data_IF_691379601278
#
_entry.id   IF_691379601278
#
_cell.length_a   1.000
_cell.length_b   1.000
_cell.length_c   1.000
_cell.angle_alpha   90.00
_cell.angle_beta   90.00
_cell.angle_gamma   90.00
#
_symmetry.space_group_name_H-M   'P 1'
#
loop_
_entity.id
_entity.type
_entity.pdbx_description
1 polymer ?
#
# COMPACT_ATOMS: atom_id res chain seq x y z
N UNK A 1 -34.91 9.25 -30.13
CA UNK A 1 -33.45 9.87 -30.41
C UNK A 1 -33.25 10.37 -29.29
N UNK A 2 -32.14 10.81 -28.71
CA UNK A 2 -31.34 10.77 -27.55
C UNK A 2 -31.83 9.54 -26.55
N UNK A 3 -30.64 8.40 -26.39
CA UNK A 3 -30.23 8.20 -25.17
C UNK A 3 -29.28 7.29 -25.56
N UNK A 4 -27.66 8.01 -24.91
CA UNK A 4 -26.60 7.60 -25.24
C UNK A 4 -25.56 8.21 -24.61
N UNK A 5 -25.85 9.06 -23.21
CA UNK A 5 -25.04 10.08 -22.97
C UNK A 5 -24.60 10.11 -21.54
N UNK A 6 -25.22 8.59 -20.94
CA UNK A 6 -25.11 8.64 -19.21
C UNK A 6 -24.59 7.21 -18.94
N UNK A 7 -23.11 7.06 -19.81
CA UNK A 7 -21.93 5.83 -19.58
C UNK A 7 -20.97 5.76 -19.44
N UNK A 8 -20.10 7.45 -19.10
CA UNK A 8 -18.73 7.36 -19.09
C UNK A 8 -18.23 8.01 -17.42
N UNK A 9 -18.75 7.89 -16.40
CA UNK A 9 -18.22 8.81 -15.27
C UNK A 9 -18.18 7.60 -13.95
N UNK A 10 -18.05 6.47 -14.03
CA UNK A 10 -17.95 5.84 -13.22
C UNK A 10 -16.60 4.89 -13.88
N UNK A 11 -15.62 5.04 -13.87
CA UNK A 11 -14.17 4.96 -13.83
C UNK A 11 -13.71 4.75 -12.47
N UNK A 12 -13.69 4.15 -11.83
CA UNK A 12 -13.22 4.28 -10.30
C UNK A 12 -11.85 3.76 -10.59
N UNK A 13 -11.09 4.28 -10.31
CA UNK A 13 -9.52 4.56 -10.74
C UNK A 13 -9.00 2.69 -9.97
N UNK A 14 -9.36 1.75 -10.35
CA UNK A 14 -8.70 0.49 -9.81
C UNK A 14 -7.70 0.21 -9.36
N UNK A 15 -7.05 0.02 -8.58
CA UNK A 15 -5.81 -0.43 -8.08
C UNK A 15 -5.59 -1.09 -9.11
N UNK A 16 -4.39 -1.17 -10.09
CA UNK A 16 -3.85 -1.96 -10.79
C UNK A 16 -2.25 -2.61 -10.10
N UNK A 17 -2.35 -3.66 -10.90
CA UNK A 17 -0.84 -4.51 -10.36
C UNK A 17 0.39 -4.08 -11.36
N UNK A 18 0.65 -3.08 -10.93
CA UNK A 18 1.90 -2.97 -12.24
C UNK A 18 3.59 -4.03 -12.04
N UNK A 19 3.53 -4.20 -13.34
CA UNK A 19 4.47 -4.79 -13.92
C UNK A 19 5.38 -4.13 -14.52
N UNK A 20 6.64 -3.94 -14.14
CA UNK A 20 8.21 -3.70 -15.01
C UNK A 20 8.02 -4.71 -15.61
N UNK A 21 8.49 -4.24 -17.04
CA UNK A 21 9.00 -4.76 -18.37
C UNK A 21 10.71 -4.51 -17.88
N UNK A 22 11.67 -5.35 -18.49
CA UNK A 22 13.11 -4.60 -18.66
C UNK A 22 13.67 -5.36 -19.32
N UNK A 23 13.95 -4.91 -20.99
CA UNK A 23 14.54 -5.86 -21.99
C UNK A 23 14.67 -4.57 -22.78
N UNK A 24 15.84 -4.57 -23.52
CA UNK A 24 16.74 -4.18 -24.58
C UNK A 24 15.70 -3.65 -25.68
N UNK A 25 15.15 -5.35 -25.91
CA UNK A 25 14.69 -5.37 -27.22
C UNK A 25 13.48 -4.92 -27.12
N UNK A 26 12.59 -3.89 -27.87
CA UNK A 26 11.36 -4.03 -27.98
C UNK A 26 10.29 -4.78 -28.71
N UNK A 27 10.69 -5.71 -29.45
CA UNK A 27 9.72 -7.12 -29.71
C UNK A 27 9.45 -7.63 -28.84
N UNK A 28 10.26 -7.72 -27.59
CA UNK A 28 10.05 -8.23 -26.47
C UNK A 28 9.07 -8.01 -25.36
N UNK A 29 8.40 -6.47 -25.41
CA UNK A 29 7.65 -5.88 -24.81
C UNK A 29 6.66 -5.72 -25.24
N UNK A 30 6.62 -5.81 -26.59
CA UNK A 30 5.19 -6.31 -27.59
C UNK A 30 4.62 -7.86 -27.65
N UNK A 31 5.50 -8.63 -27.84
CA UNK A 31 5.41 -10.09 -27.12
C UNK A 31 4.14 -10.16 -25.99
N UNK A 32 5.22 -9.60 -24.48
CA UNK A 32 4.81 -9.69 -23.34
C UNK A 32 3.40 -8.78 -23.20
N UNK A 33 3.19 -7.58 -23.98
CA UNK A 33 1.76 -7.06 -24.06
C UNK A 33 1.16 -8.00 -24.00
N UNK A 34 1.63 -8.69 -25.35
CA UNK A 34 0.30 -9.30 -25.93
C UNK A 34 0.03 -10.35 -25.51
N UNK A 35 1.12 -11.18 -24.46
CA UNK A 35 0.91 -12.27 -23.74
C UNK A 35 0.06 -12.06 -22.33
N UNK A 36 0.02 -11.17 -21.78
CA UNK A 36 -0.25 -10.49 -20.56
C UNK A 36 -1.44 -9.64 -20.80
N UNK A 37 -2.65 -9.35 -21.39
CA UNK A 37 -3.73 -8.38 -22.28
C UNK A 37 -4.44 -8.38 -21.63
N UNK A 38 -5.06 -9.56 -21.11
CA UNK A 38 -6.10 -9.72 -20.13
C UNK A 38 -6.06 -10.43 -18.90
N UNK A 39 -4.77 -9.62 -18.11
CA UNK A 39 -4.05 -10.12 -16.92
C UNK A 39 -4.98 -9.61 -15.64
N UNK A 40 -5.65 -10.54 -15.31
CA UNK A 40 -6.26 -9.56 -14.08
C UNK A 40 -6.28 -10.68 -12.74
N UNK A 41 -5.34 -10.14 -11.71
CA UNK A 41 -5.26 -10.84 -10.76
C UNK A 41 -6.43 -10.90 -9.38
N UNK A 42 -6.71 -11.60 -8.71
CA UNK A 42 -7.32 -11.14 -7.33
C UNK A 42 -8.62 -9.20 -7.70
N UNK A 43 -9.44 -9.54 -8.75
CA UNK A 43 -9.95 -8.71 -9.42
C UNK A 43 -9.42 -7.36 -9.85
N UNK A 44 -7.94 -7.43 -9.89
CA UNK A 44 -7.22 -6.21 -10.12
C UNK A 44 -7.20 -6.04 -11.51
N UNK A 45 -6.57 -5.14 -12.49
CA UNK A 45 -5.90 -5.98 -13.56
C UNK A 45 -4.16 -5.17 -13.86
N UNK A 46 -3.54 -5.69 -14.64
CA UNK A 46 -2.28 -5.76 -14.62
C UNK A 46 -1.99 -4.68 -15.82
N UNK A 47 -0.97 -3.68 -15.49
CA UNK A 47 -0.11 -2.41 -15.76
C UNK A 47 1.25 -3.03 -16.21
N UNK A 48 1.31 -2.81 -17.52
CA UNK A 48 2.98 -3.09 -18.01
C UNK A 48 3.39 -1.47 -18.03
N UNK A 49 4.49 -1.49 -17.19
CA UNK A 49 5.44 -0.51 -17.48
C UNK A 49 6.96 -0.61 -18.46
N UNK A 50 7.14 0.02 -19.68
CA UNK A 50 8.44 -0.54 -19.91
C UNK A 50 9.79 -0.12 -19.75
N UNK A 51 11.09 -1.06 -19.50
CA UNK A 51 12.32 -0.16 -19.68
C UNK A 51 13.04 -0.95 -20.28
N UNK A 52 13.83 0.03 -20.88
CA UNK A 52 14.75 -0.41 -22.13
C UNK A 52 16.45 -0.52 -21.71
N UNK A 53 16.35 -0.14 -20.75
CA UNK A 53 18.04 -0.55 -19.47
C UNK A 53 17.89 -0.43 -18.62
N UNK A 54 18.74 -1.29 -17.85
CA UNK A 54 18.80 -1.21 -16.19
C UNK A 54 18.51 0.36 -15.68
N UNK A 55 19.13 1.43 -16.39
CA UNK A 55 18.63 2.86 -15.83
C UNK A 55 17.73 3.29 -15.71
N UNK A 56 17.19 2.98 -16.97
CA UNK A 56 15.46 3.00 -17.31
C UNK A 56 14.70 2.42 -16.34
N UNK A 57 15.03 1.68 -15.62
CA UNK A 57 14.45 0.40 -15.05
C UNK A 57 14.42 1.29 -13.26
N UNK A 58 15.55 1.20 -13.11
CA UNK A 58 15.73 2.34 -12.08
C UNK A 58 14.79 3.69 -11.75
N UNK A 59 14.52 3.68 -12.74
CA UNK A 59 13.83 5.64 -12.87
C UNK A 59 12.59 4.88 -12.59
N UNK A 60 12.06 4.05 -13.30
CA UNK A 60 10.74 3.39 -13.18
C UNK A 60 10.22 2.98 -11.68
N UNK A 61 11.18 1.98 -11.25
CA UNK A 61 11.17 2.06 -9.59
C UNK A 61 10.98 2.99 -8.36
N UNK A 62 11.78 4.23 -9.12
CA UNK A 62 11.19 5.49 -8.19
C UNK A 62 10.28 5.72 -8.58
N UNK A 63 9.65 6.11 -9.64
CA UNK A 63 8.71 6.75 -10.20
C UNK A 63 7.57 6.15 -9.27
N UNK A 64 7.69 4.19 -9.29
CA UNK A 64 6.33 3.45 -9.04
C UNK A 64 6.87 2.69 -7.92
N UNK A 65 6.92 3.05 -7.08
CA UNK A 65 7.11 2.03 -5.72
C UNK A 65 6.63 0.91 -5.53
N UNK A 66 5.55 0.47 -5.99
CA UNK A 66 4.35 -0.16 -5.85
C UNK A 66 4.57 -1.29 -7.05
N UNK A 67 5.32 -1.11 -7.67
CA UNK A 67 5.49 -2.24 -8.38
C UNK A 67 5.45 -3.70 -8.06
N UNK A 68 4.36 -4.42 -8.34
CA UNK A 68 4.38 -5.98 -7.58
C UNK A 68 5.30 -7.06 -8.27
N UNK A 69 5.82 -6.99 -10.22
CA UNK A 69 6.29 -7.93 -10.43
C UNK A 69 7.61 -6.91 -10.93
N UNK A 70 9.11 -7.81 -11.88
CA UNK A 70 9.58 -6.96 -12.29
C UNK A 70 9.83 -8.68 -13.28
N UNK A 71 9.80 -8.40 -14.33
CA UNK A 71 10.33 -9.45 -15.89
C UNK A 71 11.66 -8.48 -16.26
N UNK A 72 12.76 -9.71 -15.89
CA UNK A 72 13.90 -8.62 -16.41
C UNK A 72 14.57 -9.55 -17.12
N UNK A 73 15.33 -8.73 -18.02
CA UNK A 73 16.27 -9.89 -18.91
C UNK A 73 18.01 -9.50 -18.23
N UNK A 74 18.60 -10.28 -18.29
CA UNK A 74 19.90 -10.97 -17.74
C UNK A 74 20.86 -10.07 -18.94
N UNK A 75 20.70 -10.06 -19.76
CA UNK A 75 21.85 -9.32 -20.98
C UNK A 75 21.04 -8.45 -21.95
N UNK A 76 21.58 -7.02 -21.09
CA UNK A 76 21.09 -5.50 -22.08
C UNK A 76 22.46 -5.27 -22.38
N UNK A 77 22.71 -3.73 -21.70
CA UNK A 77 23.91 -2.95 -22.07
C UNK A 77 24.84 -3.16 -21.66
N UNK A 78 24.76 -4.42 -20.49
CA UNK A 78 26.23 -5.31 -20.33
C UNK A 78 25.64 -6.50 -19.97
N UNK A 79 26.92 -7.32 -20.27
CA UNK A 79 26.56 -9.11 -19.65
C UNK A 79 25.77 -9.43 -18.09
N UNK A 80 25.98 -7.89 -17.49
CA UNK A 80 25.41 -7.96 -15.63
C UNK A 80 24.78 -7.20 -15.72
N UNK A 81 24.10 -6.02 -16.69
CA UNK A 81 23.37 -5.06 -16.24
C UNK A 81 22.08 -5.78 -15.54
N UNK A 82 21.07 -6.52 -15.63
CA UNK A 82 20.07 -7.62 -15.26
C UNK A 82 20.52 -7.81 -13.87
N UNK A 83 21.78 -7.96 -13.72
CA UNK A 83 22.04 -8.63 -12.17
C UNK A 83 21.89 -7.67 -11.23
N UNK A 84 23.08 -6.54 -11.80
CA UNK A 84 23.33 -5.15 -11.02
C UNK A 84 22.25 -4.49 -11.07
N UNK A 85 21.07 -4.56 -11.52
CA UNK A 85 20.02 -3.94 -11.22
C UNK A 85 18.67 -4.71 -10.08
N UNK A 86 18.88 -6.40 -10.14
CA UNK A 86 18.78 -7.02 -8.87
C UNK A 86 19.28 -6.28 -7.76
N UNK A 87 20.85 -6.82 -7.73
CA UNK A 87 21.33 -5.96 -6.51
C UNK A 87 21.31 -4.63 -6.10
N UNK A 88 20.93 -3.92 -6.63
CA UNK A 88 20.48 -2.32 -6.73
C UNK A 88 18.77 -2.33 -6.04
N UNK A 89 17.85 -3.26 -6.37
CA UNK A 89 16.96 -3.38 -5.88
C UNK A 89 16.87 -4.31 -4.47
N UNK A 90 17.82 -4.91 -4.29
CA UNK A 90 17.45 -5.73 -3.07
C UNK A 90 18.74 -4.78 -1.51
N UNK A 91 19.19 -4.43 -2.29
CA UNK A 91 20.41 -3.74 -1.33
C UNK A 91 20.53 -2.16 -1.17
N UNK A 92 20.05 -1.32 -2.27
CA UNK A 92 19.96 0.08 -2.17
C UNK A 92 18.53 0.48 -1.70
N UNK A 93 17.97 -0.16 -2.69
CA UNK A 93 16.04 0.19 -2.98
C UNK A 93 15.90 -0.82 -0.95
N UNK A 94 16.46 -1.69 -0.76
CA UNK A 94 16.21 -2.15 0.31
C UNK A 94 14.29 -2.90 0.31
N UNK A 95 13.68 -3.16 -0.86
CA UNK A 95 12.43 -3.76 -1.46
C UNK A 95 12.61 -5.39 -1.71
N UNK A 96 12.61 -5.84 -0.46
CA UNK A 96 12.35 -7.58 -0.32
C UNK A 96 10.95 -8.01 -1.12
N UNK A 97 10.02 -7.00 -1.30
CA UNK A 97 8.79 -7.83 -1.30
C UNK A 97 8.13 -7.57 -3.03
N UNK A 98 9.15 -7.13 -3.74
CA UNK A 98 8.87 -7.16 -5.30
C UNK A 98 9.09 -8.62 -6.01
N UNK A 99 8.76 -9.01 -7.11
CA UNK A 99 8.89 -10.48 -7.52
C UNK A 99 9.69 -10.17 -8.68
N UNK A 100 10.56 -10.79 -8.62
CA UNK A 100 12.15 -10.38 -10.12
C UNK A 100 11.86 -11.84 -10.55
N UNK A 101 11.29 -11.99 -12.05
CA UNK A 101 11.32 -13.13 -12.83
C UNK A 101 12.28 -12.72 -13.90
N UNK A 102 13.60 -13.41 -13.91
CA UNK A 102 14.13 -13.34 -15.00
C UNK A 102 14.24 -14.19 -16.15
N UNK A 103 14.55 -13.13 -17.11
CA UNK A 103 14.22 -14.01 -18.38
C UNK A 103 15.78 -13.98 -19.40
N UNK A 104 16.75 -15.02 -20.01
CA UNK A 104 17.42 -15.21 -20.49
C UNK A 104 17.39 -15.56 -21.76
N UNK A 105 18.46 -15.33 -22.94
CA UNK A 105 18.48 -16.05 -23.95
C UNK A 105 19.45 -16.83 -24.31
N UNK A 106 19.99 -17.08 -23.27
CA UNK A 106 21.75 -18.06 -22.89
C UNK A 106 21.72 -18.30 -21.95
N UNK A 107 21.28 -19.43 -21.94
CA UNK A 107 21.42 -20.84 -21.00
C UNK A 107 22.55 -20.94 -20.90
N UNK A 108 23.41 -21.10 -19.57
CA UNK A 108 24.24 -21.97 -18.94
C UNK A 108 25.37 -20.64 -18.45
N UNK A 109 25.33 -19.23 -18.74
CA UNK A 109 26.37 -18.01 -18.29
C UNK A 109 26.44 -18.09 -16.87
N UNK A 110 25.29 -18.56 -16.29
CA UNK A 110 25.20 -18.59 -14.73
C UNK A 110 24.10 -20.06 -14.26
N UNK A 111 24.93 -20.68 -13.12
CA UNK A 111 24.38 -21.68 -12.89
C UNK A 111 22.40 -20.96 -11.76
N UNK A 112 21.60 -21.38 -13.19
CA UNK A 112 20.25 -21.14 -11.86
C UNK A 112 20.17 -21.34 -10.84
N UNK A 113 20.58 -22.43 -9.75
CA UNK A 113 20.63 -22.20 -8.56
C UNK A 113 21.40 -21.54 -8.04
N UNK A 114 22.36 -21.05 -8.42
CA UNK A 114 23.82 -19.77 -8.19
C UNK A 114 22.85 -18.82 -7.63
N UNK A 115 22.61 -18.10 -9.13
CA UNK A 115 21.97 -17.04 -9.49
C UNK A 115 20.44 -16.79 -8.22
N UNK A 116 19.47 -17.66 -8.37
CA UNK A 116 18.25 -17.88 -7.91
C UNK A 116 18.19 -17.73 -5.87
N UNK A 117 19.40 -18.26 -5.72
CA UNK A 117 20.10 -18.24 -4.03
C UNK A 117 20.47 -16.46 -4.06
N UNK A 118 21.77 -16.47 -4.53
CA UNK A 118 22.69 -15.20 -4.17
C UNK A 118 21.65 -13.82 -4.61
N UNK A 119 20.91 -14.02 -5.30
CA UNK A 119 19.73 -12.45 -6.16
C UNK A 119 18.39 -12.26 -5.32
N UNK A 120 18.05 -13.47 -4.83
CA UNK A 120 16.55 -13.59 -4.22
C UNK A 120 16.00 -13.37 -5.09
N UNK A 121 15.63 -14.03 -6.47
CA UNK A 121 15.17 -14.05 -7.63
C UNK A 121 13.86 -15.44 -7.42
N UNK A 122 12.47 -14.99 -8.07
CA UNK A 122 11.20 -15.30 -7.75
C UNK A 122 11.20 -16.85 -8.51
N UNK A 123 11.66 -16.63 -10.03
CA UNK A 123 11.68 -17.32 -10.89
C UNK A 123 12.77 -16.96 -11.73
N UNK A 124 13.25 -18.18 -12.91
CA UNK A 124 14.22 -18.41 -13.89
C UNK A 124 13.56 -19.09 -14.76
N UNK A 125 13.80 -18.10 -16.21
CA UNK A 125 12.76 -18.72 -17.30
C UNK A 125 14.02 -18.55 -18.70
N UNK A 126 14.59 -19.72 -19.91
CA UNK A 126 14.66 -19.24 -20.84
C UNK A 126 13.42 -18.88 -21.74
N UNK A 127 14.26 -17.67 -22.12
CA UNK A 127 13.17 -16.78 -23.59
C UNK A 127 12.53 -18.08 -24.28
N UNK A 128 13.64 -18.87 -24.78
CA UNK A 128 13.33 -20.00 -25.73
C UNK A 128 11.64 -20.55 -25.26
N UNK A 129 11.91 -21.28 -23.72
CA UNK A 129 10.86 -21.59 -23.36
C UNK A 129 9.39 -20.93 -22.90
N UNK A 130 9.28 -19.55 -23.00
CA UNK A 130 8.53 -18.70 -22.56
C UNK A 130 7.42 -18.66 -23.09
N UNK A 131 6.40 -19.79 -23.65
CA UNK A 131 4.97 -19.46 -24.10
C UNK A 131 4.33 -18.57 -23.44
N UNK A 132 3.74 -17.82 -23.87
CA UNK A 132 2.06 -16.88 -23.45
C UNK A 132 1.57 -17.56 -22.21
N UNK A 133 1.36 -18.36 -22.25
CA UNK A 133 0.64 -19.74 -21.38
C UNK A 133 1.72 -19.54 -19.98
N UNK A 134 2.84 -19.80 -20.19
CA UNK A 134 3.83 -20.13 -18.78
C UNK A 134 3.91 -18.50 -18.45
N UNK A 135 4.50 -17.57 -19.11
CA UNK A 135 4.78 -16.46 -18.90
C UNK A 135 3.20 -15.97 -18.10
N UNK A 136 2.26 -15.99 -18.66
CA UNK A 136 0.79 -15.74 -17.49
C UNK A 136 1.27 -16.25 -16.09
N UNK A 137 1.00 -17.52 -16.75
CA UNK A 137 1.19 -18.51 -14.93
C UNK A 137 2.60 -17.96 -13.87
N UNK A 138 3.33 -17.82 -14.52
CA UNK A 138 4.38 -17.17 -13.35
C UNK A 138 4.26 -15.85 -13.03
N UNK A 139 3.62 -14.57 -14.26
CA UNK A 139 3.30 -13.48 -13.60
C UNK A 139 2.19 -13.08 -12.63
N UNK A 140 1.25 -14.47 -12.72
CA UNK A 140 0.10 -14.07 -12.09
C UNK A 140 0.41 -14.74 -10.76
N UNK A 141 1.52 -15.98 -10.83
CA UNK A 141 1.71 -16.82 -9.40
C UNK A 141 2.38 -15.48 -8.51
N UNK A 142 3.84 -14.77 -9.15
CA UNK A 142 4.36 -13.71 -8.76
C UNK A 142 3.58 -12.57 -8.01
N UNK A 143 2.19 -12.32 -9.10
CA UNK A 143 1.92 -10.98 -7.98
C UNK A 143 0.86 -11.75 -7.06
N UNK A 144 0.07 -12.58 -6.83
CA UNK A 144 -0.42 -13.35 -5.55
C UNK A 144 0.79 -13.51 -4.80
N UNK A 145 1.50 -13.59 -4.64
CA UNK A 145 2.94 -13.54 -3.75
C UNK A 145 3.42 -12.06 -3.06
N UNK A 146 3.41 -11.57 -4.54
CA UNK A 146 3.78 -10.33 -3.77
C UNK A 146 2.60 -9.77 -2.75
N UNK A 147 1.11 -9.84 -3.41
CA UNK A 147 0.16 -8.88 -2.17
C UNK A 147 0.18 -10.16 -1.09
N UNK A 148 0.33 -11.69 -0.79
CA UNK A 148 0.45 -12.10 0.69
C UNK A 148 1.69 -11.16 1.27
N UNK A 149 2.75 -11.28 0.59
CA UNK A 149 4.16 -10.23 1.19
C UNK A 149 3.53 -9.12 2.02
N UNK A 150 3.42 -8.55 0.80
CA UNK A 150 2.14 -7.14 0.81
C UNK A 150 1.46 -7.25 2.42
N UNK A 151 0.50 -8.11 2.45
CA UNK A 151 -0.52 -8.11 3.54
C UNK A 151 0.48 -8.47 4.89
N UNK A 152 1.08 -9.21 5.07
CA UNK A 152 1.91 -9.88 5.71
C UNK A 152 2.56 -8.30 6.57
N UNK A 153 3.40 -7.94 5.15
CA UNK A 153 4.13 -6.79 6.02
C UNK A 153 3.57 -5.10 6.60
N UNK A 154 2.16 -5.75 6.57
CA UNK A 154 1.06 -4.59 6.73
C UNK A 154 0.95 -5.06 8.17
N UNK A 155 0.28 -6.58 8.41
CA UNK A 155 0.47 -7.08 9.40
C UNK A 155 1.90 -6.94 10.61
N UNK A 156 2.69 -7.01 10.47
CA UNK A 156 3.73 -6.68 10.96
C UNK A 156 3.69 -5.40 11.81
N UNK A 157 3.93 -3.96 10.40
CA UNK A 157 3.75 -3.36 11.11
C UNK A 157 2.79 -2.59 11.86
N UNK A 158 1.39 -3.01 11.55
CA UNK A 158 0.22 -3.12 12.53
C UNK A 158 0.47 -3.53 14.48
N UNK A 159 1.30 -5.01 14.36
CA UNK A 159 1.22 -5.31 15.55
C UNK A 159 2.51 -4.61 16.15
N UNK A 160 3.47 -3.76 15.75
CA UNK A 160 4.54 -3.10 15.73
C UNK A 160 3.92 -1.50 16.31
N UNK A 161 3.22 -0.84 15.71
CA UNK A 161 2.20 -0.03 16.26
C UNK A 161 1.44 -0.55 17.72
N UNK A 162 0.45 -1.26 17.13
CA UNK A 162 -0.34 -1.64 18.38
C UNK A 162 0.49 -1.71 19.74
N UNK A 163 2.07 -2.43 19.59
CA UNK A 163 2.55 -3.03 20.72
C UNK A 163 3.21 -2.01 21.72
N UNK A 164 3.37 -0.61 20.68
CA UNK A 164 3.64 0.78 21.30
C UNK A 164 2.58 1.59 21.88
N UNK A 165 1.21 1.65 21.31
CA UNK A 165 0.51 1.88 21.47
C UNK A 165 -0.01 2.63 23.38
N UNK A 166 0.06 1.88 23.98
CA UNK A 166 -0.36 1.84 25.49
C UNK A 166 1.00 2.91 25.93
N UNK A 167 1.90 2.30 25.99
CA UNK A 167 3.09 3.13 26.46
C UNK A 167 3.19 4.36 26.29
N UNK A 168 3.03 4.57 25.06
CA UNK A 168 2.76 5.81 24.27
C UNK A 168 1.38 6.98 25.23
N UNK A 169 0.38 5.98 24.65
CA UNK A 169 -0.74 6.71 25.36
C UNK A 169 -0.55 7.13 26.84
N UNK A 170 -0.20 6.84 27.86
CA UNK A 170 0.11 6.71 28.88
C UNK A 170 1.74 7.81 29.15
N UNK A 171 2.03 7.67 28.26
CA UNK A 171 3.38 9.08 28.76
C UNK A 171 2.91 10.66 28.67
N UNK A 172 1.24 10.44 27.51
CA UNK A 172 1.07 11.72 27.07
C UNK A 172 0.16 12.71 28.69
N UNK A 173 1.16 13.69 28.55
CA UNK A 173 1.07 14.32 29.82
C UNK A 173 -0.78 15.24 29.49
N UNK A 174 -0.72 15.66 28.46
CA UNK A 174 -2.23 16.23 28.24
C UNK A 174 -3.07 15.77 27.38
N UNK A 175 -4.50 16.34 26.66
CA UNK A 175 -4.72 15.57 25.71
C UNK A 175 -4.35 16.26 24.31
N UNK A 176 -3.61 17.14 24.50
CA UNK A 176 -2.89 17.58 23.11
C UNK A 176 -1.78 16.64 22.72
N UNK A 177 -0.89 16.36 23.72
CA UNK A 177 0.19 15.69 23.63
C UNK A 177 -0.61 14.23 23.15
N UNK A 178 -1.78 13.60 23.74
CA UNK A 178 -2.04 12.60 23.26
C UNK A 178 -3.11 12.45 22.15
N UNK A 179 -3.54 13.44 21.55
CA UNK A 179 -3.49 13.13 20.14
C UNK A 179 -2.69 13.41 18.85
N UNK A 180 -1.57 14.13 19.31
CA UNK A 180 -0.29 13.94 18.73
C UNK A 180 0.37 12.95 18.75
N UNK A 181 0.27 11.83 19.61
CA UNK A 181 0.77 10.17 19.58
C UNK A 181 -0.31 9.74 18.75
N UNK A 182 -1.99 9.99 19.09
CA UNK A 182 -2.66 8.59 18.02
C UNK A 182 -2.26 9.09 16.71
N UNK A 183 -2.21 10.79 16.47
CA UNK A 183 -2.42 10.41 14.81
C UNK A 183 -0.63 10.54 14.38
N UNK A 184 0.33 10.21 15.23
CA UNK A 184 1.83 9.61 14.97
C UNK A 184 1.37 8.04 14.47
N UNK A 185 0.89 7.42 15.43
CA UNK A 185 0.58 6.16 15.44
C UNK A 185 -0.09 5.64 14.33
N UNK A 186 -1.55 6.23 13.44
CA UNK A 186 -2.29 6.35 12.29
C UNK A 186 -1.88 6.84 11.32
N UNK A 187 -0.80 7.32 10.92
CA UNK A 187 0.51 8.35 10.41
C UNK A 187 1.08 6.62 9.94
N UNK A 188 1.83 6.30 11.29
CA UNK A 188 2.75 4.76 11.12
C UNK A 188 2.38 3.53 10.51
N UNK A 189 1.24 3.81 10.43
CA UNK A 189 -0.38 2.57 9.91
C UNK A 189 0.44 2.93 8.05
N UNK A 190 0.80 3.89 7.94
CA UNK A 190 0.65 3.89 6.42
C UNK A 190 -0.44 3.52 5.11
N UNK A 191 -1.50 3.78 5.68
CA UNK A 191 -3.17 3.19 5.67
C UNK A 191 -3.76 4.70 4.74
N UNK A 192 -3.13 5.27 5.01
CA UNK A 192 -4.17 6.76 4.94
C UNK A 192 -3.24 8.09 3.83
N UNK A 193 -3.87 8.85 3.18
CA UNK A 193 -3.60 9.88 2.31
C UNK A 193 -3.78 11.14 3.33
N UNK A 194 -4.50 11.01 4.19
CA UNK A 194 -5.08 12.22 5.00
C UNK A 194 -5.41 11.49 6.96
N UNK A 195 -5.13 12.50 7.48
CA UNK A 195 -5.95 12.13 8.74
C UNK A 195 -5.92 13.78 9.25
N UNK A 196 -6.90 13.84 9.57
CA UNK A 196 -7.65 14.99 10.76
C UNK A 196 -8.10 14.66 11.68
N UNK A 197 -7.67 15.48 13.01
CA UNK A 197 -8.45 14.95 14.28
C UNK A 197 -8.69 16.53 15.20
N UNK A 198 -9.87 16.24 15.68
CA UNK A 198 -11.17 17.61 16.51
C UNK A 198 -11.24 17.11 18.08
N UNK A 199 -10.84 17.73 18.90
CA UNK A 199 -11.54 18.01 19.95
C UNK A 199 -12.49 18.59 19.97
N UNK A 200 -13.34 18.04 21.02
CA UNK A 200 -14.53 18.56 21.20
C UNK A 200 -15.06 18.38 22.50
N UNK A 201 -15.25 20.01 23.16
CA UNK A 201 -15.72 19.73 24.73
C UNK A 201 -17.36 19.97 24.59
N UNK A 202 -18.13 19.66 25.75
CA UNK A 202 -19.49 19.95 26.34
C UNK A 202 -19.54 21.38 26.69
N UNK A 203 -18.74 22.30 26.70
CA UNK A 203 -18.74 23.50 27.25
C UNK A 203 -18.68 24.42 26.12
N UNK A 204 -17.69 24.12 25.00
CA UNK A 204 -17.46 25.23 23.93
C UNK A 204 -17.55 24.64 22.79
N UNK A 205 -18.02 24.50 21.42
CA UNK A 205 -17.68 24.28 20.44
C UNK A 205 -16.57 24.77 19.75
N UNK A 206 -15.02 24.71 20.46
CA UNK A 206 -13.47 24.76 20.55
C UNK A 206 -13.16 23.44 19.34
N UNK A 207 -13.50 23.12 17.57
CA UNK A 207 -12.42 22.74 17.80
C UNK A 207 -11.09 23.04 17.15
N UNK A 208 -10.48 22.52 18.02
CA UNK A 208 -9.28 22.21 17.65
C UNK A 208 -8.40 21.66 16.75
N UNK A 209 -8.78 21.88 15.35
CA UNK A 209 -7.94 21.05 14.14
C UNK A 209 -6.57 21.45 14.46
N UNK A 210 -6.16 19.83 14.31
CA UNK A 210 -4.61 19.84 14.03
C UNK A 210 -4.50 19.26 12.55
N UNK A 211 -5.09 20.00 12.06
CA UNK A 211 -4.97 20.14 10.36
C UNK A 211 -4.41 20.97 9.61
N UNK A 212 -3.62 20.45 8.32
CA UNK A 212 -3.17 21.76 7.68
C UNK A 212 -4.92 23.24 7.53
N UNK A 213 -4.49 24.41 8.08
CA UNK A 213 -5.39 25.24 7.65
C UNK A 213 -6.19 25.32 6.38
N UNK A 214 -7.23 25.32 6.70
CA UNK A 214 -8.24 25.55 5.47
C UNK A 214 -9.55 24.42 4.65
N UNK A 215 -9.38 22.96 5.40
CA UNK A 215 -10.35 22.20 5.71
C UNK A 215 -11.49 21.94 6.34
N UNK A 216 -12.77 22.84 6.39
CA UNK A 216 -13.72 22.62 7.22
C UNK A 216 -14.36 20.66 6.32
N UNK A 217 -14.50 20.08 7.39
CA UNK A 217 -14.96 18.19 6.93
C UNK A 217 -15.96 18.94 6.00
N UNK A 218 -16.40 18.14 4.77
CA UNK A 218 -17.20 18.57 3.88
C UNK A 218 -18.26 17.39 4.00
N UNK A 219 -17.83 16.46 5.08
CA UNK A 219 -18.62 15.52 4.58
C UNK A 219 -19.34 15.04 6.10
N UNK A 220 -20.06 15.58 6.58
CA UNK A 220 -20.85 15.66 7.74
C UNK A 220 -22.19 14.75 8.36
N UNK A 221 -21.56 13.33 7.49
CA UNK A 221 -22.50 12.65 7.59
C UNK A 221 -21.73 10.98 8.52
N UNK A 222 -20.72 10.96 7.89
CA UNK A 222 -19.16 9.93 8.51
C UNK A 222 -18.74 10.24 10.28
N UNK A 223 -18.55 12.06 9.74
CA UNK A 223 -18.51 12.58 11.25
C UNK A 223 -19.66 11.92 12.46
N UNK A 224 -20.49 12.72 12.11
CA UNK A 224 -21.94 12.84 12.81
C UNK A 224 -21.77 11.03 13.34
N UNK A 225 -21.97 10.44 12.40
CA UNK A 225 -22.22 8.46 12.79
C UNK A 225 -21.00 8.31 14.23
N UNK A 226 -19.80 8.74 13.85
CA UNK A 226 -18.59 8.61 14.49
C UNK A 226 -19.16 9.17 16.12
N UNK A 227 -19.47 10.33 16.06
CA UNK A 227 -19.89 11.30 17.20
C UNK A 227 -20.94 10.17 18.07
N UNK A 228 -22.13 9.72 16.94
CA UNK A 228 -22.96 8.86 17.78
C UNK A 228 -23.03 7.53 18.23
N UNK A 229 -21.22 7.37 17.95
CA UNK A 229 -21.13 5.65 18.53
C UNK A 229 -19.30 5.81 18.67
N UNK A 230 -19.21 6.28 19.89
CA UNK A 230 -17.89 6.72 20.38
C UNK A 230 -17.48 5.36 20.42
N UNK A 231 -16.10 5.05 19.84
CA UNK A 231 -14.89 3.93 19.81
C UNK A 231 -15.33 2.87 18.89
N UNK A 232 -16.98 3.15 17.83
CA UNK A 232 -17.02 2.39 16.57
C UNK A 232 -15.93 2.86 15.73
N UNK A 233 -15.77 1.95 14.93
CA UNK A 233 -14.91 2.36 13.34
C UNK A 233 -16.47 2.86 12.35
N UNK A 234 -16.66 3.89 12.02
CA UNK A 234 -17.40 4.03 10.65
C UNK A 234 -16.48 4.47 9.81
N UNK A 235 -16.76 3.50 8.61
CA UNK A 235 -16.32 3.50 7.32
C UNK A 235 -17.23 3.51 6.08
N UNK A 236 -16.61 4.31 4.90
CA UNK A 236 -17.69 4.89 3.58
C UNK A 236 -16.61 5.14 2.74
N UNK A 237 -17.14 4.35 1.65
CA UNK A 237 -15.79 4.98 0.45
C UNK A 237 -15.01 5.66 0.73
N UNK A 238 -14.08 4.97 1.31
CA UNK A 238 -12.64 5.43 1.68
C UNK A 238 -12.29 6.42 2.67
N UNK A 239 -13.63 6.55 3.19
CA UNK A 239 -13.58 7.89 3.88
C UNK A 239 -14.06 6.91 5.68
N UNK A 240 -13.02 7.19 6.95
CA UNK A 240 -13.08 6.65 7.84
C UNK A 240 -13.12 7.57 9.24
N UNK A 241 -13.89 7.32 10.02
CA UNK A 241 -13.75 7.93 11.23
C UNK A 241 -14.19 7.46 12.70
N UNK A 242 -13.78 7.74 13.66
CA UNK A 242 -13.76 7.07 15.02
C UNK A 242 -13.65 8.36 16.15
N UNK A 243 -14.46 8.18 16.95
CA UNK A 243 -14.56 9.35 18.28
C UNK A 243 -14.39 8.47 19.24
N UNK A 244 -13.14 9.03 20.21
CA UNK A 244 -12.93 8.54 21.49
C UNK A 244 -13.19 9.37 22.22
N UNK A 245 -13.97 8.77 23.48
CA UNK A 245 -14.67 9.69 24.30
C UNK A 245 -13.52 9.43 25.68
N UNK A 246 -13.28 11.11 26.35
CA UNK A 246 -12.35 11.25 27.41
C UNK A 246 -13.97 11.38 28.68
N UNK A 247 -13.10 11.45 29.75
CA UNK A 247 -14.20 11.79 30.97
C UNK A 247 -14.29 13.55 31.11
N UNK A 248 -16.02 13.67 31.68
CA UNK A 248 -16.03 14.99 31.77
C UNK A 248 -16.46 15.74 30.14
N UNK A 249 -17.05 14.94 29.26
CA UNK A 249 -18.17 14.78 27.98
C UNK A 249 -16.92 15.32 27.00
N UNK A 250 -14.95 15.23 27.25
CA UNK A 250 -14.71 15.85 26.07
C UNK A 250 -14.79 14.32 24.88
N UNK A 251 -14.20 14.60 23.74
CA UNK A 251 -13.85 13.49 22.37
C UNK A 251 -13.00 14.33 21.69
N UNK A 252 -12.61 13.45 21.23
CA UNK A 252 -11.17 13.53 20.10
C UNK A 252 -12.15 12.72 19.01
N UNK A 253 -12.22 13.26 17.97
CA UNK A 253 -12.67 12.58 16.18
C UNK A 253 -11.55 12.75 15.83
N UNK A 254 -11.50 11.52 15.11
CA UNK A 254 -10.17 11.01 14.25
C UNK A 254 -10.77 11.01 12.86
N UNK A 255 -10.46 11.66 11.87
CA UNK A 255 -11.17 11.23 10.17
C UNK A 255 -10.06 10.85 9.08
N UNK A 256 -9.72 9.96 8.69
CA UNK A 256 -8.83 9.53 8.01
C UNK A 256 -9.28 8.94 6.84
N UNK A 257 -8.83 9.66 5.20
CA UNK A 257 -9.27 9.45 3.83
C UNK A 257 -8.18 8.66 3.25
N UNK A 258 -8.57 8.12 2.03
CA UNK A 258 -7.66 7.44 1.71
C UNK A 258 -8.04 7.17 0.19
N UNK A 259 -7.03 7.17 -0.55
CA UNK A 259 -8.13 7.52 -2.23
C UNK A 259 -8.40 6.13 -2.65
N UNK A 260 -8.41 4.86 -2.43
CA UNK A 260 -9.67 4.05 -2.44
C UNK A 260 -9.77 3.37 -1.02
N UNK A 261 -11.14 2.76 -1.15
CA UNK A 261 -11.70 2.07 0.20
C UNK A 261 -10.55 1.13 0.10
N UNK A 262 -10.28 0.46 1.49
CA UNK A 262 -8.98 -0.49 2.68
C UNK A 262 -9.52 -1.90 1.86
N UNK A 263 -8.81 -2.47 1.92
CA UNK A 263 -8.96 -3.98 1.75
C UNK A 263 -9.02 -4.99 3.06
N UNK A 264 -9.81 -5.72 3.16
CA UNK A 264 -10.06 -6.11 4.11
C UNK A 264 -9.51 -6.24 5.01
N UNK A 265 -8.18 -6.87 4.67
CA UNK A 265 -6.96 -6.89 6.13
C UNK A 265 -6.58 -5.49 6.48
N UNK A 266 -6.70 -4.32 5.84
CA UNK A 266 -5.92 -3.40 6.66
C UNK A 266 -7.30 -2.07 7.16
N UNK A 267 -8.54 -2.91 6.67
CA UNK A 267 -9.62 -2.82 7.65
C UNK A 267 -9.48 -3.05 9.02
N UNK A 268 -9.21 -4.61 8.90
CA UNK A 268 -8.82 -5.35 10.17
C UNK A 268 -8.17 -5.05 11.12
N UNK A 269 -6.90 -4.45 10.53
CA UNK A 269 -5.68 -3.68 11.23
C UNK A 269 -6.16 -2.30 12.20
N UNK A 270 -7.23 -1.58 11.10
CA UNK A 270 -7.34 0.10 11.33
C UNK A 270 -8.39 -0.57 12.89
N UNK A 271 -9.51 -1.74 12.62
CA UNK A 271 -10.14 -1.92 13.58
C UNK A 271 -9.72 -2.42 15.00
N UNK A 272 -8.57 -3.17 15.11
CA UNK A 272 -8.05 -3.85 15.87
C UNK A 272 -6.88 -2.31 16.32
N UNK A 273 -6.67 -1.21 15.94
CA UNK A 273 -6.17 -0.02 16.13
C UNK A 273 -7.15 0.49 16.99
N UNK A 274 -8.38 0.63 16.61
CA UNK A 274 -9.45 1.69 17.07
C UNK A 274 -9.62 0.96 18.33
N UNK A 275 -10.03 -0.46 18.90
CA UNK A 275 -10.62 -1.01 19.38
C UNK A 275 -9.44 -1.24 21.12
N UNK A 276 -7.73 -0.54 20.78
CA UNK A 276 -6.88 -1.17 21.12
C UNK A 276 -6.59 0.87 21.73
N UNK A 277 -7.13 1.67 21.19
CA UNK A 277 -6.93 3.24 21.41
C UNK A 277 -7.97 3.00 22.28
N UNK A 278 -9.49 3.25 21.86
CA UNK A 278 -10.46 3.33 22.92
C UNK A 278 -9.89 2.54 24.34
N UNK A 279 -9.25 1.49 23.90
CA UNK A 279 -8.69 0.97 25.76
C UNK A 279 -7.72 1.82 26.41
N UNK A 280 -7.14 2.59 25.99
CA UNK A 280 -5.79 2.99 26.20
C UNK A 280 -6.49 4.51 26.30
N UNK A 281 -6.86 5.01 25.72
CA UNK A 281 -7.54 6.46 25.97
C UNK A 281 -8.46 6.47 27.38
N UNK A 282 -9.69 5.62 27.40
CA UNK A 282 -10.32 5.64 28.63
C UNK A 282 -9.49 5.04 30.17
N UNK A 283 -8.53 4.45 29.90
CA UNK A 283 -7.59 4.58 30.86
C UNK A 283 -6.71 5.61 31.38
N UNK A 284 -6.21 6.16 30.05
CA UNK A 284 -5.31 7.41 30.09
C UNK A 284 -6.15 9.04 30.79
N UNK A 285 -7.81 8.85 30.35
CA UNK A 285 -8.48 9.28 31.33
C UNK A 285 -9.03 9.54 32.76
N UNK A 286 -8.46 7.99 33.07
CA UNK A 286 -9.35 7.38 34.57
C UNK A 286 -8.03 7.64 35.38
N UNK A 287 -6.66 8.45 34.69
CA UNK A 287 -5.50 8.29 35.68
C UNK A 287 -5.09 10.15 35.82
N UNK A 288 -5.58 10.72 34.67
CA UNK A 288 -5.76 12.22 34.45
C UNK A 288 -6.70 13.18 35.27
#
# INVERSE_FOLDING_TARGET
MSDSAVADSTRADHAVWKILVVDDEPAIHQVTKLALRNLAVLGRPGELINALSAKDAREQLEKHPDIAVVLLDVVMESEHAGLDFIRHVREQVANPLVRIILRTGQPGQAPERQVMVDYDINDYKEKTELTASKLYTSVMSSIRTFGHLQTMENYRRAVEVLGRLNAQVFAAADAPALTQVLQAQLTALDLFSSIDCWTHSNADETSCAVAAPGRAPAQGATLQRAQAAPGELIAEDGHYAVCLAFEYGQTLTLFMATAQPLAPAALHVLDLWVQSATLAVAHWAAKA
#
